data_IF_800282477061
#
_entry.id   IF_800282477061
#
_cell.length_a   1.000
_cell.length_b   1.000
_cell.length_c   1.000
_cell.angle_alpha   90.00
_cell.angle_beta   90.00
_cell.angle_gamma   90.00
#
_symmetry.space_group_name_H-M   'P 1'
#
loop_
_entity.id
_entity.type
_entity.pdbx_description
1 polymer ?
#
# COMPACT_ATOMS: atom_id res chain seq x y z
N UNK A 1 -19.43 -39.79 9.62
CA UNK A 1 -17.51 -39.93 9.19
C UNK A 1 -17.12 -39.58 10.55
N UNK A 2 -16.99 -40.67 11.56
CA UNK A 2 -16.13 -40.66 12.86
C UNK A 2 -14.50 -39.64 12.75
N UNK A 3 -14.41 -39.39 13.29
CA UNK A 3 -12.26 -38.52 12.96
C UNK A 3 -11.69 -39.67 13.58
N UNK A 4 -10.51 -40.10 12.51
CA UNK A 4 -9.59 -40.77 13.36
C UNK A 4 -9.29 -40.31 14.25
N UNK A 5 -8.70 -41.56 15.56
CA UNK A 5 -7.97 -41.19 16.35
C UNK A 5 -6.63 -41.65 16.64
N UNK A 6 -6.23 -40.91 17.32
CA UNK A 6 -4.62 -41.20 17.37
C UNK A 6 -4.37 -42.89 18.15
N UNK A 7 -4.11 -43.95 17.91
CA UNK A 7 -4.10 -45.07 18.36
C UNK A 7 -2.68 -45.54 18.83
N UNK A 8 -1.69 -44.39 18.50
CA UNK A 8 -0.21 -44.50 18.85
C UNK A 8 1.18 -42.95 18.92
N UNK A 9 1.35 -43.05 20.12
CA UNK A 9 2.23 -41.46 19.94
C UNK A 9 3.60 -42.14 20.71
N UNK A 10 4.82 -41.37 20.50
CA UNK A 10 5.92 -41.45 20.72
C UNK A 10 6.59 -40.19 20.39
N UNK A 11 7.18 -39.88 21.53
CA UNK A 11 7.79 -38.58 21.65
C UNK A 11 9.78 -38.50 22.40
N UNK A 12 10.62 -38.60 21.64
CA UNK A 12 11.73 -38.39 21.50
C UNK A 12 12.55 -36.83 21.46
N UNK A 13 13.34 -36.74 22.53
CA UNK A 13 14.07 -35.62 22.89
C UNK A 13 15.39 -35.84 22.84
N UNK A 14 16.14 -34.86 22.59
CA UNK A 14 17.77 -35.00 22.53
C UNK A 14 17.97 -34.49 23.37
N UNK A 15 19.19 -34.90 24.19
CA UNK A 15 20.09 -34.97 25.57
C UNK A 15 19.70 -33.27 26.25
N UNK A 16 20.66 -32.52 24.24
CA UNK A 16 20.58 -30.86 25.10
C UNK A 16 19.18 -30.14 25.27
N UNK A 17 18.07 -30.69 24.92
CA UNK A 17 16.50 -30.24 24.97
C UNK A 17 16.02 -29.52 23.93
N UNK A 18 16.84 -28.88 22.47
CA UNK A 18 16.58 -28.44 21.87
C UNK A 18 16.10 -29.08 20.51
N UNK A 19 15.92 -30.05 20.66
CA UNK A 19 15.43 -31.38 19.72
C UNK A 19 14.17 -32.04 20.36
N UNK A 20 12.85 -32.01 19.16
CA UNK A 20 12.24 -33.13 20.24
C UNK A 20 11.50 -33.42 18.85
N UNK A 21 11.30 -34.87 18.73
CA UNK A 21 10.30 -35.61 17.69
C UNK A 21 9.19 -36.21 17.90
N UNK A 22 8.11 -36.39 17.50
CA UNK A 22 6.97 -37.00 18.01
C UNK A 22 5.90 -37.18 16.85
N UNK A 23 6.34 -38.75 16.56
CA UNK A 23 5.14 -39.56 15.61
C UNK A 23 4.44 -40.35 16.47
N UNK A 24 3.50 -40.27 15.22
CA UNK A 24 1.31 -40.32 15.85
C UNK A 24 1.13 -41.07 14.87
N UNK A 25 0.94 -42.15 14.80
CA UNK A 25 -0.25 -43.15 14.00
C UNK A 25 -1.25 -43.18 14.61
N UNK A 26 -2.44 -43.10 13.36
CA UNK A 26 -3.93 -42.57 13.80
C UNK A 26 -4.65 -44.50 13.52
N UNK A 27 -5.89 -43.93 13.69
CA UNK A 27 -6.55 -45.21 13.11
C UNK A 27 -6.84 -45.84 11.68
N UNK A 28 -6.89 -45.00 11.01
CA UNK A 28 -7.01 -45.20 9.58
C UNK A 28 -5.22 -45.65 9.19
N UNK A 29 -3.88 -46.19 9.68
CA UNK A 29 -2.91 -46.59 9.50
C UNK A 29 -1.66 -45.57 9.15
N UNK A 30 -2.13 -43.77 9.01
CA UNK A 30 -1.58 -42.47 8.83
C UNK A 30 -1.22 -42.46 9.71
N UNK A 31 0.77 -41.84 9.76
CA UNK A 31 2.13 -42.37 10.00
C UNK A 31 2.11 -40.76 10.24
N UNK A 32 2.35 -39.61 10.84
CA UNK A 32 2.91 -38.23 11.29
C UNK A 32 3.81 -38.25 12.15
N UNK A 33 5.14 -37.63 11.66
CA UNK A 33 6.36 -37.22 12.66
C UNK A 33 6.45 -35.83 12.17
N UNK A 34 6.39 -35.02 13.18
CA UNK A 34 6.82 -34.15 13.81
C UNK A 34 8.52 -33.62 14.60
N UNK A 35 9.01 -33.19 13.37
CA UNK A 35 10.77 -32.60 14.07
C UNK A 35 10.90 -31.47 14.59
N UNK A 36 10.90 -30.90 16.22
CA UNK A 36 10.92 -29.24 16.20
C UNK A 36 12.63 -29.52 16.95
N UNK A 37 13.09 -28.38 16.33
CA UNK A 37 14.23 -27.29 16.85
C UNK A 37 14.33 -26.11 16.70
N UNK A 38 13.98 -25.78 18.12
CA UNK A 38 13.81 -24.18 18.79
C UNK A 38 12.35 -23.90 18.06
N UNK A 39 12.35 -22.73 17.59
CA UNK A 39 10.95 -22.35 16.49
C UNK A 39 11.10 -22.73 15.21
N UNK A 40 11.15 -23.78 14.73
CA UNK A 40 11.33 -24.82 13.40
C UNK A 40 10.97 -25.73 13.71
N UNK A 41 9.75 -25.95 13.09
CA UNK A 41 9.10 -27.18 13.25
C UNK A 41 8.83 -27.52 11.67
N UNK A 42 8.93 -29.55 11.95
CA UNK A 42 8.72 -29.99 10.46
C UNK A 42 8.22 -30.74 10.47
N UNK A 43 7.02 -30.84 9.26
CA UNK A 43 5.84 -32.22 9.67
C UNK A 43 5.86 -33.20 8.48
N UNK A 44 6.23 -34.60 8.38
CA UNK A 44 5.73 -35.21 7.64
C UNK A 44 5.13 -36.23 7.57
N UNK A 45 3.94 -36.35 6.70
CA UNK A 45 2.71 -37.54 6.46
C UNK A 45 2.71 -38.47 5.77
N UNK A 46 2.54 -39.67 6.12
CA UNK A 46 3.29 -41.39 5.49
C UNK A 46 1.97 -41.96 5.57
N UNK A 47 1.22 -42.35 4.33
CA UNK A 47 0.10 -42.80 4.08
C UNK A 47 0.65 -44.37 4.33
N UNK A 48 -0.55 -45.25 4.58
CA UNK A 48 -0.84 -46.37 4.74
C UNK A 48 -0.05 -47.50 3.70
N UNK A 49 -0.30 -46.71 2.20
CA UNK A 49 0.53 -47.25 1.09
C UNK A 49 1.97 -46.78 0.80
N UNK A 50 2.50 -46.00 1.76
CA UNK A 50 4.17 -45.14 2.19
C UNK A 50 4.11 -43.89 0.94
N UNK A 51 2.66 -43.71 0.50
CA UNK A 51 3.05 -42.17 0.03
C UNK A 51 3.60 -41.09 0.84
N UNK A 52 4.41 -40.58 0.11
CA UNK A 52 5.05 -38.87 1.10
C UNK A 52 4.14 -37.96 0.66
N UNK A 53 3.64 -37.21 1.74
CA UNK A 53 3.79 -36.05 1.60
C UNK A 53 4.36 -35.26 2.73
N UNK A 54 5.14 -33.70 2.22
CA UNK A 54 5.77 -33.08 3.30
C UNK A 54 4.89 -31.57 2.92
N UNK A 55 5.05 -30.90 4.64
CA UNK A 55 4.41 -29.67 4.36
C UNK A 55 5.42 -28.83 5.23
N UNK A 56 6.27 -28.12 4.38
CA UNK A 56 7.26 -26.82 4.65
C UNK A 56 5.97 -26.18 5.62
N UNK A 57 6.84 -25.63 7.04
CA UNK A 57 5.88 -24.77 7.99
C UNK A 57 6.44 -23.57 7.47
N UNK A 58 5.39 -22.58 8.51
CA UNK A 58 5.64 -21.21 7.99
C UNK A 58 6.89 -20.59 9.46
N UNK A 59 7.76 -20.03 8.46
CA UNK A 59 8.81 -18.98 9.49
C UNK A 59 9.17 -17.85 8.82
N UNK A 60 8.91 -16.76 8.88
CA UNK A 60 9.24 -15.52 8.67
C UNK A 60 10.52 -14.56 9.96
N UNK A 61 11.91 -14.32 8.99
CA UNK A 61 12.89 -13.19 9.06
C UNK A 61 14.10 -13.41 8.65
N UNK A 62 14.47 -12.43 7.76
CA UNK A 62 15.34 -11.97 7.45
C UNK A 62 16.69 -12.04 7.87
N UNK A 63 18.25 -12.23 6.59
CA UNK A 63 19.47 -11.34 6.23
C UNK A 63 19.80 -11.52 5.39
N UNK A 64 20.96 -10.40 5.19
CA UNK A 64 21.27 -9.96 3.87
C UNK A 64 22.77 -10.93 3.84
N UNK A 65 23.13 -11.20 2.12
CA UNK A 65 24.79 -11.24 1.74
C UNK A 65 26.23 -12.12 2.62
N UNK A 66 26.96 -12.46 1.50
CA UNK A 66 26.88 -12.51 0.30
C UNK A 66 28.02 -13.65 0.07
N UNK A 67 28.97 -13.75 -1.12
CA UNK A 67 29.70 -14.42 -1.59
C UNK A 67 29.57 -15.85 -2.48
N UNK A 68 29.86 -16.14 -3.49
CA UNK A 68 31.36 -15.88 -4.76
C UNK A 68 31.17 -16.43 -6.02
N UNK A 69 31.22 -15.62 -6.74
CA UNK A 69 31.97 -16.60 -8.66
C UNK A 69 32.03 -17.91 -8.98
N UNK A 70 31.53 -17.96 -9.60
CA UNK A 70 32.48 -18.53 -11.13
C UNK A 70 32.42 -18.21 -12.14
N UNK A 71 33.18 -17.82 -12.88
CA UNK A 71 34.36 -17.28 -14.04
C UNK A 71 34.15 -18.58 -15.03
N UNK A 72 34.05 -18.59 -16.13
CA UNK A 72 34.89 -19.26 -16.98
C UNK A 72 35.15 -18.47 -18.67
N UNK A 73 36.94 -18.35 -18.51
CA UNK A 73 36.94 -17.76 -19.92
C UNK A 73 37.28 -18.16 -21.35
N UNK A 74 37.17 -17.80 -22.12
CA UNK A 74 37.48 -18.49 -23.64
C UNK A 74 37.47 -17.58 -24.88
N UNK A 75 38.41 -16.95 -24.97
CA UNK A 75 39.00 -16.22 -26.02
C UNK A 75 38.60 -16.54 -27.59
N UNK A 76 39.20 -16.48 -28.70
CA UNK A 76 38.59 -14.76 -29.25
C UNK A 76 38.46 -15.12 -30.98
N UNK A 77 38.43 -13.99 -32.05
CA UNK A 77 38.78 -13.56 -33.41
C UNK A 77 37.61 -13.75 -33.92
N UNK A 78 36.69 -13.16 -35.32
CA UNK A 78 37.79 -12.26 -36.22
C UNK A 78 36.86 -11.08 -36.72
N UNK A 79 37.56 -10.20 -36.91
CA UNK A 79 37.29 -9.25 -37.97
C UNK A 79 35.96 -8.71 -39.07
N UNK A 80 36.14 -7.23 -39.40
CA UNK A 80 36.19 -6.62 -40.58
C UNK A 80 34.68 -5.76 -40.58
N UNK A 81 34.50 -4.47 -40.72
CA UNK A 81 35.63 -3.76 -41.24
C UNK A 81 34.76 -2.25 -42.10
N UNK A 82 35.73 -0.56 -42.07
CA UNK A 82 36.04 0.03 -42.52
C UNK A 82 34.95 1.51 -42.59
N UNK A 83 35.83 2.49 -43.10
CA UNK A 83 36.11 3.83 -42.48
C UNK A 83 35.35 4.81 -43.14
N UNK A 84 35.29 6.15 -42.95
CA UNK A 84 34.40 7.25 -42.90
C UNK A 84 34.13 7.51 -43.90
N UNK A 85 33.34 8.65 -44.33
CA UNK A 85 33.34 9.99 -45.17
C UNK A 85 32.47 10.95 -44.63
N UNK A 86 33.67 12.00 -44.75
CA UNK A 86 33.66 13.68 -44.57
C UNK A 86 32.91 14.59 -45.75
N UNK A 87 31.88 14.98 -45.00
CA UNK A 87 32.32 16.47 -46.68
C UNK A 87 31.66 17.67 -45.60
N UNK A 88 32.16 18.50 -45.98
CA UNK A 88 32.17 20.34 -45.68
C UNK A 88 31.01 20.69 -46.52
N UNK A 89 30.13 21.46 -46.28
CA UNK A 89 29.54 22.80 -47.04
C UNK A 89 28.07 23.42 -46.86
N UNK A 90 28.22 24.48 -46.65
CA UNK A 90 27.25 25.64 -46.62
C UNK A 90 25.99 25.73 -46.02
N UNK A 91 25.13 26.48 -45.19
CA UNK A 91 24.15 27.58 -45.24
C UNK A 91 23.96 28.01 -46.23
N UNK A 92 22.84 29.37 -46.52
CA UNK A 92 21.46 29.29 -46.03
C UNK A 92 20.59 29.31 -47.05
N UNK A 93 19.39 28.95 -46.26
CA UNK A 93 18.00 29.56 -46.82
C UNK A 93 16.93 29.74 -46.04
N UNK A 94 15.97 30.78 -46.09
CA UNK A 94 15.14 31.55 -45.04
C UNK A 94 13.52 30.54 -45.39
N UNK A 95 12.79 30.19 -44.27
CA UNK A 95 11.40 29.94 -44.69
C UNK A 95 11.04 30.23 -43.70
N UNK A 96 9.82 31.07 -43.61
CA UNK A 96 9.10 32.38 -43.09
C UNK A 96 7.96 31.00 -43.07
N UNK A 97 7.78 30.77 -41.34
CA UNK A 97 6.81 30.10 -40.77
C UNK A 97 5.58 30.70 -40.36
N UNK A 98 4.82 31.19 -40.76
CA UNK A 98 3.25 31.73 -40.69
C UNK A 98 2.89 30.50 -38.57
N UNK A 99 2.99 31.60 -38.16
CA UNK A 99 2.07 30.80 -36.69
C UNK A 99 0.51 31.76 -36.66
N UNK A 100 -0.35 30.80 -37.24
CA UNK A 100 -1.50 30.74 -37.08
C UNK A 100 -2.07 29.83 -35.79
N UNK A 101 -1.82 30.65 -34.52
CA UNK A 101 -1.99 30.25 -33.13
C UNK A 101 -3.93 29.83 -33.32
N UNK A 102 -4.06 28.24 -34.00
CA UNK A 102 -5.37 27.86 -33.75
C UNK A 102 -6.03 28.24 -32.03
N UNK A 103 -6.90 28.42 -31.79
CA UNK A 103 -7.02 28.60 -30.16
C UNK A 103 -7.64 27.09 -30.07
N UNK A 104 -6.67 26.79 -29.03
CA UNK A 104 -6.74 25.69 -28.48
C UNK A 104 -7.94 25.07 -27.74
N UNK A 105 -8.82 24.18 -28.66
CA UNK A 105 -10.21 23.44 -27.78
C UNK A 105 -9.59 22.79 -26.45
N UNK A 106 -8.50 23.17 -26.03
CA UNK A 106 -8.13 22.12 -24.65
C UNK A 106 -8.12 23.18 -23.58
N UNK A 107 -9.08 24.63 -23.78
CA UNK A 107 -9.55 25.44 -22.64
C UNK A 107 -10.70 25.14 -22.47
N UNK A 108 -11.64 24.93 -23.06
CA UNK A 108 -13.03 24.88 -23.01
C UNK A 108 -13.42 23.78 -22.48
N UNK A 109 -12.44 22.58 -22.44
CA UNK A 109 -13.00 21.37 -21.43
C UNK A 109 -12.26 20.79 -20.28
N UNK A 110 -11.46 21.63 -19.87
CA UNK A 110 -11.13 21.70 -18.54
C UNK A 110 -11.67 22.99 -17.68
N UNK A 111 -11.90 24.31 -18.64
CA UNK A 111 -12.53 25.27 -17.81
C UNK A 111 -13.90 25.21 -17.72
N UNK A 112 -14.82 24.16 -17.51
CA UNK A 112 -15.39 23.55 -16.97
C UNK A 112 -15.58 23.08 -15.61
N UNK A 113 -14.54 24.27 -14.59
CA UNK A 113 -13.88 24.10 -13.42
C UNK A 113 -15.48 24.66 -12.93
N UNK A 114 -15.92 23.66 -12.17
CA UNK A 114 -17.02 23.39 -11.37
C UNK A 114 -16.51 23.99 -9.73
N UNK A 115 -16.43 25.17 -9.48
CA UNK A 115 -16.18 26.47 -8.26
C UNK A 115 -14.96 26.18 -8.31
N UNK A 116 -14.26 27.38 -7.36
CA UNK A 116 -13.61 27.08 -6.47
C UNK A 116 -13.57 26.20 -5.14
N UNK A 117 -14.25 25.12 -5.22
CA UNK A 117 -14.47 24.47 -4.41
C UNK A 117 -13.75 23.50 -4.10
N UNK A 118 -13.42 23.37 -2.80
CA UNK A 118 -12.28 21.89 -2.01
C UNK A 118 -12.29 20.61 -2.91
N UNK A 119 -13.59 19.84 -3.35
CA UNK A 119 -13.27 19.05 -4.03
C UNK A 119 -13.32 18.73 -5.71
N UNK A 120 -13.08 17.86 -6.48
CA UNK A 120 -13.25 18.09 -7.39
C UNK A 120 -14.40 16.95 -8.09
N UNK A 121 -14.69 17.06 -9.49
CA UNK A 121 -15.70 16.17 -9.86
C UNK A 121 -15.10 14.67 -9.78
N UNK A 122 -14.04 14.56 -9.93
CA UNK A 122 -13.22 13.43 -9.79
C UNK A 122 -13.31 13.08 -8.54
N UNK A 123 -12.84 13.70 -7.25
CA UNK A 123 -12.67 13.57 -6.07
C UNK A 123 -14.36 12.85 -5.69
N UNK A 124 -15.27 13.19 -6.05
CA UNK A 124 -16.84 12.92 -5.81
C UNK A 124 -17.27 11.83 -6.56
N UNK A 125 -16.60 11.73 -7.67
CA UNK A 125 -17.15 10.30 -8.62
C UNK A 125 -16.62 8.85 -7.69
N UNK A 126 -15.16 9.32 -7.22
CA UNK A 126 -14.54 8.56 -6.61
C UNK A 126 -14.93 7.77 -5.43
N UNK A 127 -15.43 8.66 -4.63
CA UNK A 127 -15.72 8.78 -3.12
C UNK A 127 -17.30 8.45 -3.52
N UNK A 128 -18.52 8.61 -4.56
CA UNK A 128 -19.14 8.41 -5.04
C UNK A 128 -19.33 6.84 -5.19
N UNK A 129 -18.46 6.46 -6.20
CA UNK A 129 -18.20 4.81 -6.32
C UNK A 129 -17.76 3.87 -5.13
N UNK A 130 -16.64 4.19 -4.09
CA UNK A 130 -16.65 3.37 -3.16
C UNK A 130 -17.36 3.32 -2.37
N UNK A 131 -18.54 4.09 -1.95
CA UNK A 131 -19.91 3.93 -1.80
C UNK A 131 -20.76 3.27 -2.12
N UNK A 132 -20.77 3.53 -3.56
CA UNK A 132 -21.72 2.58 -4.02
C UNK A 132 -21.19 1.41 -4.09
N UNK A 133 -20.25 0.84 -4.10
CA UNK A 133 -19.73 -0.64 -3.74
C UNK A 133 -20.43 -1.01 -2.31
N UNK A 134 -19.72 -0.17 -1.46
CA UNK A 134 -20.38 -0.54 -0.43
C UNK A 134 -21.97 -1.34 -0.13
N UNK A 135 -23.05 -0.37 -0.75
CA UNK A 135 -24.36 -0.02 -0.36
C UNK A 135 -24.51 -1.30 -2.05
N UNK A 136 -24.05 -1.48 -2.61
CA UNK A 136 -24.41 -2.59 -3.31
C UNK A 136 -24.34 -4.17 -3.10
N UNK A 137 -22.92 -4.22 -2.31
CA UNK A 137 -22.50 -5.07 -1.72
C UNK A 137 -23.28 -5.50 -0.65
N UNK A 138 -23.81 -4.87 0.27
CA UNK A 138 -25.38 -4.42 1.43
C UNK A 138 -26.22 -5.30 0.70
N UNK A 139 -26.43 -5.32 -0.34
CA UNK A 139 -28.25 -5.05 -1.06
C UNK A 139 -28.22 -6.77 -1.66
N UNK A 140 -26.68 -6.82 -2.41
CA UNK A 140 -26.66 -8.54 -3.04
C UNK A 140 -26.10 -9.40 -2.20
N UNK A 141 -25.57 -9.15 -1.16
CA UNK A 141 -25.21 -10.14 -0.21
C UNK A 141 -26.13 -10.70 0.69
N UNK A 142 -27.46 -10.19 0.80
CA UNK A 142 -28.79 -10.55 1.15
C UNK A 142 -29.34 -11.65 0.08
N UNK A 143 -28.71 -12.03 -0.92
CA UNK A 143 -29.45 -12.45 -1.97
C UNK A 143 -28.36 -14.02 -2.26
N UNK A 144 -27.12 -13.53 -2.17
CA UNK A 144 -26.14 -14.46 -2.29
C UNK A 144 -25.40 -15.21 -1.30
N UNK A 145 -25.48 -16.31 -1.40
CA UNK A 145 -25.34 -17.49 -0.43
C UNK A 145 -23.66 -17.85 -0.48
N UNK A 146 -23.48 -19.07 0.24
CA UNK A 146 -21.89 -19.41 0.37
C UNK A 146 -21.67 -19.82 -1.04
N UNK A 147 -20.94 -18.87 -1.74
CA UNK A 147 -20.24 -18.97 -2.52
C UNK A 147 -18.34 -19.32 -2.54
N UNK A 148 -17.46 -19.87 -3.13
CA UNK A 148 -16.08 -19.88 -2.92
C UNK A 148 -15.33 -18.45 -2.65
N UNK A 149 -16.13 -17.48 -2.39
CA UNK A 149 -15.34 -16.39 -2.14
C UNK A 149 -15.67 -16.31 -0.73
N UNK A 150 -16.67 -16.45 -0.10
CA UNK A 150 -17.04 -16.16 1.08
C UNK A 150 -16.37 -17.30 2.42
N UNK A 151 -15.42 -18.33 1.58
CA UNK A 151 -14.69 -18.82 2.40
C UNK A 151 -13.15 -18.00 2.86
N UNK A 152 -12.76 -17.44 3.83
CA UNK A 152 -11.78 -16.71 4.35
C UNK A 152 -10.57 -17.16 3.44
N UNK A 153 -10.55 -18.73 3.45
CA UNK A 153 -9.18 -19.43 3.17
C UNK A 153 -9.22 -19.12 1.83
N UNK A 154 -10.00 -18.87 0.69
CA UNK A 154 -9.93 -18.45 -0.70
C UNK A 154 -8.52 -17.94 -0.93
N UNK A 155 -7.94 -18.37 -2.46
CA UNK A 155 -6.76 -18.55 -2.29
C UNK A 155 -5.73 -16.54 -2.76
N UNK A 156 -6.99 -16.40 -3.26
CA UNK A 156 -7.53 -14.96 -3.78
C UNK A 156 -7.17 -13.99 -2.65
N UNK A 157 -7.92 -14.23 -1.31
CA UNK A 157 -7.74 -13.73 -0.14
C UNK A 157 -6.69 -13.58 0.68
N UNK A 158 -6.30 -15.21 0.69
CA UNK A 158 -4.52 -15.31 1.14
C UNK A 158 -3.52 -14.84 0.35
N UNK A 159 -3.76 -14.83 -1.41
CA UNK A 159 -2.47 -14.12 -1.87
C UNK A 159 -2.48 -12.51 -1.64
N UNK A 160 -3.78 -11.86 -2.18
CA UNK A 160 -4.18 -10.86 -2.58
C UNK A 160 -4.18 -9.91 -1.12
N UNK A 161 -5.76 -10.50 -0.77
CA UNK A 161 -5.81 -9.45 0.58
C UNK A 161 -5.41 -9.19 1.90
N UNK A 162 -4.74 -10.65 2.25
CA UNK A 162 -4.06 -10.51 3.44
C UNK A 162 -2.71 -9.69 3.51
N UNK A 163 -1.96 -9.91 2.13
CA UNK A 163 -0.90 -8.88 1.30
C UNK A 163 -0.83 -7.30 1.27
N UNK A 164 -2.27 -7.39 0.69
CA UNK A 164 -3.11 -6.08 0.24
C UNK A 164 -1.81 -4.53 0.16
N UNK A 165 -0.88 -4.50 0.83
CA UNK A 165 -0.24 -3.37 1.17
C UNK A 165 1.22 -3.61 0.11
N UNK A 166 1.73 -5.03 0.33
CA UNK A 166 2.77 -5.07 -0.51
C UNK A 166 2.61 -5.22 -2.01
N UNK A 167 1.64 -5.53 -2.12
CA UNK A 167 0.91 -5.50 -3.96
C UNK A 167 0.77 -4.22 -3.90
N UNK A 168 0.04 -3.55 -3.20
CA UNK A 168 0.18 -1.83 -3.45
C UNK A 168 1.48 -0.80 -3.52
N UNK A 169 2.56 -1.54 -3.06
CA UNK A 169 4.03 -1.06 -2.90
C UNK A 169 4.84 -1.19 -3.99
N UNK A 170 4.44 -2.49 -4.67
CA UNK A 170 5.05 -2.79 -6.12
C UNK A 170 4.62 -2.33 -6.91
N UNK A 171 3.23 -1.89 -7.01
CA UNK A 171 2.86 -1.62 -7.97
C UNK A 171 3.19 0.24 -7.94
N UNK A 172 3.26 0.88 -6.84
CA UNK A 172 3.67 2.42 -6.84
C UNK A 172 4.82 2.44 -6.78
N UNK A 173 5.88 1.49 -6.33
CA UNK A 173 7.13 1.75 -6.41
C UNK A 173 7.50 1.73 -8.56
N UNK A 174 6.63 1.06 -8.86
CA UNK A 174 6.62 1.29 -10.33
C UNK A 174 6.55 2.41 -10.93
N UNK A 175 5.27 3.05 -10.26
CA UNK A 175 5.14 4.34 -10.85
C UNK A 175 7.05 5.21 -10.69
N UNK A 176 7.22 5.22 -9.32
CA UNK A 176 8.06 6.30 -8.75
C UNK A 176 9.38 5.83 -9.83
N UNK A 177 9.51 4.33 -9.56
CA UNK A 177 10.58 4.10 -10.83
C UNK A 177 10.58 4.93 -11.89
N UNK A 178 9.41 4.65 -12.59
CA UNK A 178 9.23 5.83 -14.25
C UNK A 178 9.29 7.04 -13.89
N UNK A 179 8.86 7.77 -12.87
CA UNK A 179 9.39 9.17 -12.77
C UNK A 179 10.35 9.66 -12.50
N UNK A 180 11.14 8.63 -11.53
CA UNK A 180 12.70 9.02 -11.73
C UNK A 180 13.51 9.00 -12.73
N UNK A 181 13.20 7.44 -13.77
CA UNK A 181 13.88 7.21 -14.59
C UNK A 181 13.81 8.63 -15.82
N UNK A 182 12.22 9.39 -15.61
CA UNK A 182 12.39 10.49 -16.80
C UNK A 182 12.85 11.64 -16.28
N UNK A 183 13.32 11.91 -14.88
CA UNK A 183 14.05 12.95 -14.70
C UNK A 183 15.49 12.72 -14.75
N UNK A 184 16.09 11.81 -14.73
CA UNK A 184 17.28 11.70 -15.50
C UNK A 184 17.70 11.60 -16.68
N UNK A 185 17.16 11.47 -17.53
CA UNK A 185 17.15 10.99 -18.83
C UNK A 185 16.73 12.78 -19.29
N UNK A 186 16.51 13.88 -18.24
CA UNK A 186 15.90 15.03 -18.80
C UNK A 186 17.15 16.23 -18.51
N UNK A 187 18.12 15.78 -17.85
CA UNK A 187 19.72 16.36 -17.33
C UNK A 187 19.01 17.17 -15.94
N UNK A 188 17.73 17.05 -15.34
CA UNK A 188 17.18 17.79 -14.31
C UNK A 188 18.61 17.53 -13.32
N UNK A 189 19.94 19.04 -12.92
CA UNK A 189 20.67 18.30 -11.92
C UNK A 189 19.80 19.04 -10.59
N UNK A 190 20.06 17.91 -9.83
CA UNK A 190 19.57 18.76 -8.04
C UNK A 190 20.02 19.75 -7.79
N UNK A 191 19.72 20.84 -7.67
CA UNK A 191 20.25 22.13 -7.70
C UNK A 191 20.39 22.25 -6.11
N UNK A 192 21.34 21.63 -5.39
CA UNK A 192 21.68 22.05 -3.86
C UNK A 192 22.02 23.93 -4.51
N UNK A 193 21.15 24.45 -3.39
CA UNK A 193 21.85 25.81 -3.19
C UNK A 193 22.81 25.83 -2.47
N UNK A 194 24.02 25.66 -3.08
CA UNK A 194 24.89 26.56 -2.33
C UNK A 194 25.33 27.38 -3.45
N UNK A 195 25.10 28.64 -2.96
CA UNK A 195 24.95 30.24 -3.46
C UNK A 195 26.44 30.78 -3.11
N UNK A 196 27.62 30.17 -3.76
CA UNK A 196 29.05 30.94 -3.84
C UNK A 196 29.14 32.12 -5.01
N UNK A 197 29.17 32.90 -5.00
CA UNK A 197 28.86 33.54 -6.85
C UNK A 197 29.28 35.45 -6.04
N UNK A 198 30.13 36.32 -5.81
CA UNK A 198 30.56 37.41 -5.53
C UNK A 198 30.09 38.24 -6.71
N UNK A 199 29.45 39.26 -6.23
CA UNK A 199 29.05 40.40 -6.87
C UNK A 199 28.91 42.19 -6.29
N UNK A 200 29.95 42.85 -6.35
CA UNK A 200 29.54 44.27 -5.86
C UNK A 200 28.66 44.73 -6.27
N UNK A 201 28.07 45.64 -5.29
CA UNK A 201 27.18 46.83 -5.79
C UNK A 201 25.91 46.77 -4.31
N UNK A 202 26.87 48.07 -3.87
CA UNK A 202 25.91 49.52 -2.98
C UNK A 202 24.72 49.06 -2.62
N UNK A 203 23.98 48.95 -1.21
CA UNK A 203 22.90 49.24 0.02
C UNK A 203 21.53 50.15 -0.79
N UNK A 204 20.88 49.64 -0.80
CA UNK A 204 19.72 49.51 -0.20
C UNK A 204 19.41 48.79 0.86
N UNK A 205 18.77 48.69 2.49
CA UNK A 205 18.59 48.12 3.34
C UNK A 205 16.96 48.12 3.50
N UNK A 206 16.71 46.66 2.78
CA UNK A 206 15.04 46.43 2.74
C UNK A 206 14.87 45.21 3.52
N UNK A 207 14.26 45.16 5.01
CA UNK A 207 14.24 44.22 5.86
C UNK A 207 13.71 42.86 5.35
N UNK A 208 14.19 41.98 4.85
CA UNK A 208 13.68 40.70 4.41
C UNK A 208 12.99 40.22 5.74
N UNK A 209 11.93 40.19 5.88
CA UNK A 209 10.79 40.09 7.03
C UNK A 209 10.14 38.80 5.99
N UNK A 210 11.06 37.08 6.27
CA UNK A 210 10.31 36.10 5.96
C UNK A 210 9.97 35.65 6.68
N UNK A 211 8.40 36.36 6.94
CA UNK A 211 7.58 35.50 7.88
C UNK A 211 7.59 34.02 8.15
N UNK A 212 7.58 33.79 9.30
CA UNK A 212 7.48 32.58 10.01
C UNK A 212 6.46 31.55 9.27
N UNK A 213 4.97 32.14 8.80
CA UNK A 213 4.10 31.61 8.19
C UNK A 213 5.00 31.53 6.39
N UNK A 214 5.81 31.76 5.95
CA UNK A 214 6.74 31.37 4.66
C UNK A 214 7.45 30.73 4.89
N UNK A 215 8.12 30.56 5.54
CA UNK A 215 8.64 29.13 6.25
C UNK A 215 7.65 27.81 6.16
N UNK A 216 6.96 28.39 7.07
CA UNK A 216 6.22 26.94 7.33
C UNK A 216 5.17 26.65 6.42
N UNK A 217 4.90 27.58 5.53
CA UNK A 217 4.33 27.15 4.44
C UNK A 217 5.41 26.74 3.50
N UNK A 218 6.13 27.08 3.54
CA UNK A 218 7.61 26.08 2.24
C UNK A 218 7.43 24.85 2.89
N UNK A 219 7.67 24.41 4.31
CA UNK A 219 8.19 23.31 4.91
C UNK A 219 7.04 22.41 4.72
N UNK A 220 6.00 22.79 4.90
CA UNK A 220 4.46 22.27 4.28
C UNK A 220 4.72 21.91 3.07
N UNK A 221 4.27 23.03 2.36
CA UNK A 221 4.55 22.31 0.95
C UNK A 221 5.80 21.47 0.44
N UNK A 222 6.93 21.34 1.16
CA UNK A 222 8.05 20.32 0.87
C UNK A 222 7.69 19.30 1.61
N UNK A 223 7.33 19.13 2.70
CA UNK A 223 6.48 17.98 3.31
C UNK A 223 5.61 17.48 2.48
N UNK A 224 4.59 18.22 1.99
CA UNK A 224 3.41 17.50 1.47
C UNK A 224 3.72 16.99 0.04
N UNK A 225 4.59 17.78 -0.49
CA UNK A 225 5.26 17.24 -2.55
C UNK A 225 3.79 18.55 -3.02
N UNK A 226 3.51 19.15 -2.96
CA UNK A 226 1.81 19.36 -3.73
C UNK A 226 2.46 20.64 -4.82
N UNK A 227 2.14 20.14 -5.34
CA UNK A 227 2.08 20.69 -7.14
C UNK A 227 2.97 19.87 -8.28
N UNK A 228 3.62 18.94 -8.04
CA UNK A 228 4.66 18.09 -9.46
C UNK A 228 4.86 16.86 -8.61
N UNK A 229 4.98 15.71 -9.70
CA UNK A 229 5.05 14.50 -9.62
C UNK A 229 6.04 14.27 -9.22
N UNK A 230 6.98 14.84 -8.15
CA UNK A 230 8.40 14.39 -8.15
C UNK A 230 8.84 13.22 -7.01
N UNK A 231 9.78 12.62 -7.12
CA UNK A 231 9.76 11.55 -6.45
C UNK A 231 9.61 11.50 -4.94
N UNK A 232 10.76 13.09 -4.53
CA UNK A 232 10.30 12.77 -2.89
C UNK A 232 8.80 13.29 -2.52
N UNK A 233 7.69 13.86 -3.21
CA UNK A 233 6.32 14.27 -2.81
C UNK A 233 5.56 13.11 -3.30
N UNK A 234 6.27 11.87 -3.79
CA UNK A 234 5.50 10.50 -4.01
C UNK A 234 6.01 9.62 -2.74
N UNK A 235 7.06 9.93 -2.47
CA UNK A 235 7.40 9.18 -1.37
C UNK A 235 7.06 9.69 0.26
N UNK A 236 6.71 10.72 -0.17
CA UNK A 236 6.71 11.20 1.51
C UNK A 236 4.61 10.75 1.69
N UNK A 237 3.98 11.35 0.35
CA UNK A 237 2.27 10.92 1.07
C UNK A 237 2.70 8.65 1.02
N UNK A 238 3.69 8.63 0.32
CA UNK A 238 3.56 6.88 0.48
C UNK A 238 3.71 6.64 1.66
N UNK A 239 4.83 7.16 2.60
CA UNK A 239 5.10 7.34 4.35
C UNK A 239 3.86 7.44 4.76
N UNK A 240 3.40 8.82 4.38
CA UNK A 240 2.07 8.87 5.35
C UNK A 240 1.01 8.45 5.67
N UNK A 241 0.73 7.59 4.14
CA UNK A 241 -0.41 6.66 4.24
C UNK A 241 -0.17 5.09 4.95
N UNK A 242 1.56 4.81 4.47
CA UNK A 242 1.93 3.59 5.25
C UNK A 242 1.59 3.42 7.40
N UNK A 243 2.11 4.92 7.34
CA UNK A 243 1.66 5.13 8.57
C UNK A 243 0.74 5.39 9.27
N UNK A 244 -0.21 5.81 8.44
CA UNK A 244 -1.80 5.89 8.49
C UNK A 244 -2.09 3.97 8.82
N UNK A 245 -1.72 3.19 7.76
CA UNK A 245 -1.94 1.87 7.73
C UNK A 245 -1.35 0.88 8.96
N UNK A 246 -0.09 1.60 9.51
CA UNK A 246 0.56 0.85 10.93
C UNK A 246 -0.29 1.08 11.95
N UNK A 247 -0.36 2.67 12.44
CA UNK A 247 -0.94 3.32 13.23
C UNK A 247 -2.74 2.63 13.38
N UNK A 248 -3.43 2.05 12.13
CA UNK A 248 -4.57 1.93 12.18
C UNK A 248 -4.30 0.36 12.53
N UNK A 249 -3.32 -0.47 12.14
CA UNK A 249 -3.26 -1.99 12.34
C UNK A 249 -2.43 -2.70 13.42
N UNK A 250 -0.88 -2.24 13.39
CA UNK A 250 -0.46 -2.65 14.04
C UNK A 250 0.36 -1.79 15.43
N UNK A 251 0.14 -0.80 15.59
CA UNK A 251 0.48 0.05 16.70
C UNK A 251 1.71 -0.13 17.48
N UNK A 252 2.74 0.10 17.74
CA UNK A 252 3.94 -0.44 17.91
C UNK A 252 3.83 0.33 19.92
N UNK A 253 3.42 1.03 20.08
CA UNK A 253 2.84 1.34 21.47
C UNK A 253 2.04 1.55 22.73
N UNK A 254 1.60 -0.07 22.34
CA UNK A 254 0.12 -0.40 22.86
C UNK A 254 -1.12 -0.99 22.13
N UNK A 255 -2.43 -1.24 22.08
CA UNK A 255 -3.35 -1.93 21.17
C UNK A 255 -3.79 -0.82 20.25
N UNK A 256 -3.54 -1.20 19.02
CA UNK A 256 -3.96 -0.95 17.79
C UNK A 256 -5.08 0.01 17.82
N UNK A 257 -5.14 1.15 17.15
CA UNK A 257 -6.25 1.93 16.87
C UNK A 257 -8.04 1.20 16.44
N UNK A 258 -7.68 -0.14 16.23
CA UNK A 258 -8.90 -0.48 15.82
C UNK A 258 -9.27 -1.48 17.22
N UNK A 259 -8.84 -2.22 17.83
CA UNK A 259 -9.08 -2.66 18.96
C UNK A 259 -9.24 -1.37 19.92
N UNK A 260 -8.71 -0.12 20.27
CA UNK A 260 -9.10 0.69 21.12
C UNK A 260 -10.57 1.38 20.97
N UNK A 261 -11.39 1.22 19.66
CA UNK A 261 -12.38 1.58 19.00
C UNK A 261 -13.19 0.60 19.34
N UNK A 262 -12.90 -0.93 19.47
CA UNK A 262 -13.18 -1.38 19.45
C UNK A 262 -13.96 -1.82 21.21
N UNK A 263 -13.06 -1.73 22.04
CA UNK A 263 -13.09 -1.59 23.18
C UNK A 263 -14.01 -0.07 23.56
N UNK A 264 -13.88 0.98 22.98
CA UNK A 264 -14.53 2.48 23.22
C UNK A 264 -16.16 1.91 22.79
N UNK A 265 -16.27 1.23 21.80
CA UNK A 265 -17.94 0.99 21.91
C UNK A 265 -18.58 -0.43 22.57
N UNK A 266 -17.57 -0.85 23.87
CA UNK A 266 -18.18 -1.66 24.49
C UNK A 266 -18.05 -2.96 24.32
N UNK A 267 -16.65 -3.23 23.08
CA UNK A 267 -16.63 -4.23 23.12
C UNK A 267 -15.26 -5.01 25.06
N UNK A 268 -16.06 -5.92 24.83
CA UNK A 268 -15.19 -6.62 26.30
C UNK A 268 -14.51 -7.99 26.51
N UNK A 269 -13.63 -8.26 27.08
CA UNK A 269 -13.23 -10.49 26.75
C UNK A 269 -13.98 -10.80 27.66
N UNK A 270 -15.14 -11.95 27.40
CA UNK A 270 -15.48 -12.61 28.37
C UNK A 270 -14.61 -14.29 28.67
N UNK A 271 -14.34 -14.57 29.79
CA UNK A 271 -13.38 -16.17 29.41
C UNK A 271 -14.52 -16.79 29.83
N UNK A 272 -14.19 -18.12 29.48
CA UNK A 272 -15.58 -19.25 30.02
C UNK A 272 -14.92 -19.89 30.89
N UNK A 273 -14.02 -19.94 32.28
CA UNK A 273 -13.59 -20.71 33.33
C UNK A 273 -14.16 -19.83 34.66
N UNK A 274 -14.73 -20.82 35.33
CA UNK A 274 -15.52 -20.02 36.85
C UNK A 274 -14.34 -20.14 37.44
N UNK A 275 -13.06 -19.84 37.00
CA UNK A 275 -12.22 -19.88 38.52
C UNK A 275 -10.92 -18.50 37.83
N UNK A 276 -11.32 -17.86 36.68
CA UNK A 276 -10.99 -16.82 36.59
C UNK A 276 -11.10 -15.30 37.36
N UNK A 277 -10.21 -15.38 37.97
CA UNK A 277 -9.72 -14.06 38.74
C UNK A 277 -10.24 -12.78 37.23
N UNK A 278 -11.76 -12.04 37.40
CA UNK A 278 -11.16 -10.86 36.42
C UNK A 278 -9.82 -9.98 36.35
N UNK A 279 -9.23 -9.89 35.55
CA UNK A 279 -8.26 -9.14 35.42
C UNK A 279 -8.70 -7.49 35.00
N UNK A 280 -9.62 -7.01 36.33
CA UNK A 280 -9.87 -5.55 36.28
C UNK A 280 -8.51 -4.38 36.23
N UNK A 281 -8.63 -4.44 35.14
CA UNK A 281 -7.95 -2.83 35.09
C UNK A 281 -6.70 -3.02 34.05
N UNK A 282 -7.03 -4.03 33.27
CA UNK A 282 -5.73 -4.14 32.20
C UNK A 282 -6.34 -4.30 30.55
N UNK A 283 -6.60 -3.11 29.81
CA UNK A 283 -6.62 -3.35 28.40
C UNK A 283 -6.52 -4.12 28.12
N UNK A 284 -7.59 -4.94 27.49
CA UNK A 284 -6.89 -6.57 26.96
C UNK A 284 -7.44 -6.05 25.38
N UNK A 285 -6.30 -6.45 24.39
CA UNK A 285 -6.69 -6.66 22.95
C UNK A 285 -8.14 -7.85 22.65
N UNK A 286 -8.22 -7.31 21.27
CA UNK A 286 -9.52 -8.18 21.01
C UNK A 286 -8.27 -9.86 20.97
N UNK A 287 -7.50 -9.92 20.20
CA UNK A 287 -6.47 -10.86 19.34
C UNK A 287 -5.89 -11.35 20.73
N UNK A 288 -5.54 -10.74 21.98
CA UNK A 288 -5.17 -10.77 23.17
C UNK A 288 -6.07 -12.00 23.62
N UNK A 289 -7.04 -11.38 24.30
CA UNK A 289 -8.54 -12.03 24.19
C UNK A 289 -8.83 -13.34 23.90
N UNK A 290 -8.86 -13.52 22.41
CA UNK A 290 -8.83 -15.28 21.35
C UNK A 290 -7.79 -15.54 21.42
N UNK A 291 -6.36 -15.48 21.82
CA UNK A 291 -5.31 -16.20 22.14
C UNK A 291 -5.22 -16.69 23.52
N UNK A 292 -6.18 -16.02 24.02
CA UNK A 292 -5.97 -16.43 25.72
C UNK A 292 -7.34 -17.29 26.57
N UNK A 293 -7.83 -17.74 24.83
CA UNK A 293 -9.03 -19.04 24.94
C UNK A 293 -10.38 -17.94 25.59
N UNK A 294 -10.40 -16.67 25.46
CA UNK A 294 -11.79 -16.16 25.54
C UNK A 294 -12.44 -15.86 24.24
N UNK A 295 -13.85 -15.63 24.66
CA UNK A 295 -14.32 -14.83 23.80
C UNK A 295 -14.54 -13.35 24.01
N UNK A 296 -14.67 -12.58 22.92
CA UNK A 296 -14.87 -11.36 22.59
C UNK A 296 -16.14 -10.90 22.21
N UNK A 297 -16.74 -10.14 23.22
CA UNK A 297 -18.23 -9.75 23.39
C UNK A 297 -18.95 -8.55 23.08
N UNK A 298 -19.45 -8.06 22.65
CA UNK A 298 -20.04 -6.67 21.99
C UNK A 298 -19.02 -5.83 21.56
N UNK A 299 -19.28 -4.58 21.08
CA UNK A 299 -18.81 -3.51 20.38
C UNK A 299 -18.14 -3.44 18.82
N UNK A 300 -17.93 -2.14 18.37
CA UNK A 300 -17.54 -2.29 16.99
C UNK A 300 -15.91 -2.59 16.60
N UNK A 301 -16.26 -3.94 15.27
CA UNK A 301 -14.55 -3.98 14.93
C UNK A 301 -15.09 -3.39 13.58
N UNK A 302 -14.07 -2.06 13.33
CA UNK A 302 -13.89 -1.75 11.64
C UNK A 302 -13.34 -2.67 11.11
N UNK A 303 -13.71 -2.99 9.67
CA UNK A 303 -13.42 -3.79 8.64
C UNK A 303 -12.44 -3.41 8.41
N UNK A 304 -10.86 -3.97 8.75
CA UNK A 304 -9.83 -4.06 8.38
C UNK A 304 -9.29 -4.58 7.02
N UNK A 305 -10.20 -5.09 6.06
CA UNK A 305 -10.32 -5.52 4.70
C UNK A 305 -10.66 -3.92 4.33
N UNK A 306 -12.17 -3.89 4.30
CA UNK A 306 -12.10 -2.62 3.60
C UNK A 306 -11.43 -1.31 4.19
N UNK A 307 -11.01 -1.24 5.05
CA UNK A 307 -9.56 -0.09 5.09
C UNK A 307 -8.49 -0.23 4.51
N UNK A 308 -7.96 -1.48 4.25
CA UNK A 308 -6.66 -1.87 3.32
C UNK A 308 -7.50 -1.11 1.91
N UNK A 309 -8.41 -2.06 1.60
CA UNK A 309 -8.53 -1.86 0.19
C UNK A 309 -9.11 -0.79 -0.76
N UNK A 310 -9.64 -0.33 0.31
CA UNK A 310 -10.26 1.86 0.04
C UNK A 310 -9.06 2.49 0.12
N UNK A 311 -8.02 2.02 0.73
CA UNK A 311 -7.07 2.88 1.04
C UNK A 311 -5.89 3.15 0.11
N UNK A 312 -5.91 1.60 -0.49
CA UNK A 312 -4.96 1.33 -1.58
C UNK A 312 -5.28 1.58 -2.62
N UNK A 313 -7.00 1.30 -3.09
CA UNK A 313 -7.25 1.63 -4.73
C UNK A 313 -7.22 3.40 -4.57
N UNK A 314 -7.49 4.02 -3.57
CA UNK A 314 -7.44 5.56 -3.82
C UNK A 314 -6.13 6.34 -3.99
N UNK A 315 -5.15 5.79 -3.57
CA UNK A 315 -3.90 5.43 -3.49
C UNK A 315 -3.16 5.87 -4.43
N UNK A 316 -3.45 4.78 -5.19
CA UNK A 316 -2.62 4.18 -6.75
C UNK A 316 -3.97 5.19 -7.41
N UNK A 317 -5.20 5.19 -7.26
CA UNK A 317 -5.67 5.84 -8.66
C UNK A 317 -4.79 7.39 -8.68
N UNK A 318 -4.72 8.20 -7.71
CA UNK A 318 -4.78 9.82 -7.03
C UNK A 318 -3.14 9.73 -7.94
N UNK A 319 -2.26 8.57 -7.22
CA UNK A 319 -0.79 9.19 -7.86
C UNK A 319 -1.00 8.43 -9.65
N UNK A 320 -1.62 7.75 -9.82
CA UNK A 320 -1.92 7.06 -11.38
C UNK A 320 -1.93 8.59 -12.27
N UNK A 321 -2.74 9.49 -11.54
CA UNK A 321 -3.31 10.47 -12.51
C UNK A 321 -2.18 11.42 -13.43
N UNK A 322 -1.29 11.25 -13.11
CA UNK A 322 -0.11 12.25 -13.85
C UNK A 322 0.56 11.53 -15.29
N UNK A 323 -0.03 10.17 -15.32
CA UNK A 323 0.60 9.06 -15.99
C UNK A 323 -0.32 8.79 -16.92
N UNK A 324 -1.91 8.68 -16.33
CA UNK A 324 -2.93 8.41 -17.45
C UNK A 324 -2.87 9.91 -18.71
N UNK A 325 -2.54 11.17 -18.19
CA UNK A 325 -2.73 12.00 -19.19
C UNK A 325 -1.92 12.19 -20.22
N UNK A 326 -0.60 11.33 -20.26
CA UNK A 326 0.19 11.27 -21.47
C UNK A 326 -0.31 9.79 -22.35
N UNK A 327 -0.63 10.25 -23.35
CA UNK A 327 -0.73 9.22 -24.51
C UNK A 327 0.37 8.78 -25.05
N UNK A 328 0.91 7.75 -25.66
CA UNK A 328 -0.07 6.26 -25.32
C UNK A 328 0.29 5.62 -23.57
N UNK A 329 -0.41 5.35 -22.77
CA UNK A 329 -0.33 5.39 -21.07
C UNK A 329 0.93 4.07 -20.94
N UNK A 330 1.48 4.61 -20.28
CA UNK A 330 2.99 3.97 -19.43
C UNK A 330 2.34 2.59 -19.06
N UNK A 331 3.37 1.29 -18.96
CA UNK A 331 3.35 0.63 -18.56
C UNK A 331 2.70 0.57 -16.98
N UNK A 332 3.01 1.62 -16.52
CA UNK A 332 3.30 1.45 -14.42
C UNK A 332 1.41 2.14 -14.37
N UNK A 333 0.75 2.96 -15.16
CA UNK A 333 -0.53 3.49 -15.31
C UNK A 333 -1.02 1.73 -15.50
N UNK A 334 -0.76 1.10 -16.08
CA UNK A 334 -1.43 0.01 -16.80
C UNK A 334 -1.45 -0.90 -15.60
N UNK A 335 -0.62 -1.20 -14.83
CA UNK A 335 -0.33 -1.94 -13.68
C UNK A 335 -1.11 -1.36 -12.80
N UNK A 336 -1.16 -0.29 -12.33
CA UNK A 336 -1.48 0.36 -11.26
C UNK A 336 -3.16 0.22 -10.91
N UNK A 337 -3.41 0.86 -12.26
CA UNK A 337 -5.31 0.98 -12.82
C UNK A 337 -5.21 -0.91 -12.83
N UNK A 338 -5.02 -1.61 -13.03
CA UNK A 338 -5.55 -2.98 -12.85
C UNK A 338 -5.15 -3.71 -11.75
N UNK A 339 -4.22 -3.04 -10.23
CA UNK A 339 -4.02 -3.41 -9.33
C UNK A 339 -5.65 -2.59 -8.43
N UNK A 340 -5.64 -1.39 -9.17
CA UNK A 340 -7.13 -0.90 -8.11
C UNK A 340 -7.62 -1.15 -8.33
N UNK A 341 -8.74 -1.93 -9.93
CA UNK A 341 -9.03 -2.60 -10.12
C UNK A 341 -9.87 -4.20 -9.43
N UNK A 342 -8.50 -4.72 -9.32
CA UNK A 342 -8.74 -5.87 -8.38
C UNK A 342 -9.39 -5.57 -7.05
N UNK A 343 -7.97 -4.54 -6.46
CA UNK A 343 -9.09 -3.85 -5.34
C UNK A 343 -10.04 -3.48 -5.25
N UNK A 344 -11.02 -2.98 -5.95
CA UNK A 344 -12.00 -2.68 -6.05
C UNK A 344 -13.35 -4.07 -5.77
N UNK A 345 -12.69 -4.79 -6.95
CA UNK A 345 -13.94 -6.04 -6.88
C UNK A 345 -13.50 -6.94 -5.29
N UNK A 346 -12.46 -7.03 -5.03
CA UNK A 346 -12.10 -8.01 -3.38
C UNK A 346 -12.89 -6.89 -2.45
N UNK A 347 -12.92 -5.44 -2.78
CA UNK A 347 -13.40 -4.92 -1.56
C UNK A 347 -15.09 -4.74 -1.73
N UNK A 348 -15.56 -4.97 -2.78
CA UNK A 348 -17.17 -5.38 -3.49
C UNK A 348 -17.40 -6.94 -2.54
N UNK A 349 -16.42 -8.03 -2.97
CA UNK A 349 -16.46 -9.47 -2.27
C UNK A 349 -16.16 -9.34 -0.83
N UNK A 350 -15.65 -8.62 -0.42
CA UNK A 350 -15.47 -7.95 1.02
C UNK A 350 -16.72 -7.47 1.66
N UNK A 351 -17.71 -6.67 1.05
CA UNK A 351 -18.93 -6.31 1.28
C UNK A 351 -19.85 -6.68 1.42
N UNK A 352 -19.70 -8.45 0.33
CA UNK A 352 -20.42 -9.03 0.00
C UNK A 352 -20.63 -10.35 1.71
N UNK A 353 -19.62 -10.91 1.68
CA UNK A 353 -19.62 -12.27 2.73
C UNK A 353 -19.28 -12.12 4.04
N UNK A 354 -18.27 -11.07 4.56
CA UNK A 354 -17.78 -10.36 6.12
C UNK A 354 -18.43 -9.17 6.76
N UNK A 355 -18.25 -9.63 8.04
CA UNK A 355 -18.55 -8.03 8.68
C UNK A 355 -20.05 -7.61 8.51
N UNK A 356 -21.07 -6.84 9.45
CA UNK A 356 -21.95 -6.12 9.53
C UNK A 356 -21.61 -5.17 8.49
N UNK A 357 -23.05 -4.04 8.27
CA UNK A 357 -22.70 -3.06 7.12
C UNK A 357 -22.03 -2.11 8.02
N UNK A 358 -22.40 -1.43 9.58
CA UNK A 358 -21.68 -0.35 10.22
C UNK A 358 -20.03 -0.81 10.44
N UNK A 359 -19.58 -2.10 10.42
CA UNK A 359 -18.20 -2.38 10.75
C UNK A 359 -17.15 -2.21 9.13
N UNK A 360 -18.63 -2.06 8.00
CA UNK A 360 -18.02 -2.34 6.62
C UNK A 360 -17.49 -0.64 7.06
N UNK A 361 -18.78 -0.05 7.05
CA UNK A 361 -18.57 1.53 7.22
C UNK A 361 -17.84 2.22 7.40
N UNK A 362 -17.16 2.21 8.25
CA UNK A 362 -16.11 2.79 9.42
C UNK A 362 -15.02 1.89 9.05
N UNK A 363 -14.86 1.04 8.18
CA UNK A 363 -13.03 0.64 7.63
C UNK A 363 -13.07 1.82 6.47
N UNK A 364 -14.24 1.98 5.62
CA UNK A 364 -14.48 2.79 4.92
C UNK A 364 -13.78 4.50 4.93
N UNK A 365 -14.96 4.48 5.83
CA UNK A 365 -14.37 6.37 6.78
C UNK A 365 -12.66 6.17 6.55
N UNK A 366 -12.32 5.32 7.55
CA UNK A 366 -10.29 5.10 7.83
C UNK A 366 -9.76 5.12 7.22
N UNK A 367 -10.25 4.25 5.79
CA UNK A 367 -9.39 4.49 4.55
C UNK A 367 -9.66 5.68 3.84
N UNK A 368 -10.53 6.06 3.63
CA UNK A 368 -11.20 7.51 2.99
C UNK A 368 -9.87 8.44 3.88
N UNK A 369 -10.33 8.99 4.93
CA UNK A 369 -9.57 9.84 5.70
C UNK A 369 -8.34 10.43 5.21
N UNK A 370 -7.18 9.48 5.64
CA UNK A 370 -6.01 10.44 4.66
C UNK A 370 -5.84 10.27 3.81
N UNK A 371 -6.59 10.20 2.47
CA UNK A 371 -6.31 10.40 0.92
C UNK A 371 -7.42 11.32 0.69
N UNK A 372 -7.96 11.99 1.52
CA UNK A 372 -9.04 12.98 1.39
C UNK A 372 -7.87 14.12 2.49
N UNK A 373 -7.47 13.55 3.03
CA UNK A 373 -6.60 14.54 3.78
C UNK A 373 -5.07 15.08 3.12
N UNK A 374 -4.42 14.12 2.44
CA UNK A 374 -3.23 14.32 1.49
C UNK A 374 -3.45 14.86 0.27
N UNK A 375 -4.35 14.49 -0.70
CA UNK A 375 -4.89 14.46 -1.85
C UNK A 375 -6.09 15.55 -2.13
N UNK A 376 -6.36 16.56 -1.04
CA UNK A 376 -8.07 16.98 -1.25
C UNK A 376 -7.71 18.08 -0.17
N UNK A 377 -7.55 17.36 1.04
CA UNK A 377 -7.53 18.93 1.71
C UNK A 377 -6.68 19.91 2.20
N UNK A 378 -5.19 19.11 2.22
CA UNK A 378 -4.02 19.61 2.42
C UNK A 378 -3.75 20.80 1.13
N UNK A 379 -3.97 20.09 -0.03
CA UNK A 379 -3.57 21.11 -1.42
C UNK A 379 -4.80 21.70 -1.47
N UNK A 380 -5.82 22.08 -0.95
CA UNK A 380 -6.48 23.02 -1.02
C UNK A 380 -6.49 24.18 0.26
N UNK A 381 -5.81 24.13 1.39
CA UNK A 381 -5.51 25.11 2.28
C UNK A 381 -4.51 25.50 2.13
N UNK A 382 -3.45 25.07 1.31
CA UNK A 382 -1.98 25.47 0.56
C UNK A 382 -2.07 26.04 -0.35
N UNK A 383 -2.73 26.34 -1.40
CA UNK A 383 -3.09 27.63 -2.68
C UNK A 383 -2.82 28.82 -1.98
N UNK A 384 -1.71 29.50 -2.99
CA UNK A 384 -2.34 31.07 -2.97
C UNK A 384 -3.67 31.87 -3.03
N UNK A 385 -3.77 32.14 -1.89
CA UNK A 385 -5.09 33.06 -2.46
C UNK A 385 -4.84 34.22 -3.74
N UNK A 386 -6.05 34.54 -4.36
CA UNK A 386 -5.58 35.35 -5.36
C UNK A 386 -5.75 36.76 -4.51
N UNK A 387 -4.31 37.60 -5.26
CA UNK A 387 -4.39 38.42 -4.92
C UNK A 387 -5.40 39.69 -4.87
N UNK A 388 -6.23 40.23 -4.06
CA UNK A 388 -7.40 41.31 -5.06
C UNK A 388 -6.28 42.53 -5.39
N UNK A 389 -6.49 42.98 -6.56
CA UNK A 389 -5.77 43.87 -6.82
C UNK A 389 -6.64 45.30 -6.90
N UNK A 390 -6.29 46.01 -5.10
CA UNK A 390 -6.51 46.96 -4.74
C UNK A 390 -6.36 47.78 -6.25
N UNK A 391 -6.99 48.18 -7.40
CA UNK A 391 -7.36 48.92 -8.13
C UNK A 391 -7.69 50.50 -7.51
N UNK A 392 -6.70 51.10 -6.97
CA UNK A 392 -6.63 52.35 -6.42
C UNK A 392 -6.35 53.56 -7.60
#
# INVERSE_FOLDING_TARGET
MSKPQIVKQETITSPDGLTSTTTTVDSDGVTTTTSTCGTVSTTTVVGPDGTHTASEGDAAFESSFPNLVKIPVGQPQEANGTTPINRRGANPSSSVRNNYKHPDLHSELTAKSFGNGMFSLLDLSLIGLVFSVLILGALVGKIVDHTYFADKRNFLNILFVKNGWLWTTIAFGYIVYETFSGSIGLGVSFGTNTSTGTRTGTTHDGVSETNSDSKANAALKLLVGISAPTPIGQLSRYIIHSLWWLLFTQWFLGIPIMDRFFVATGGKCEYQKENASPITGKTISSASCRRSGGTWIGGYDPSGHCFLLVLSTMFLVYETIPHIKRRPYKLSAKIALGTAALWTWMYFMTSLYFHTFWEKLMGVIFGLLTVQLVYVVIPYLTRPKPSVGSNN
#
